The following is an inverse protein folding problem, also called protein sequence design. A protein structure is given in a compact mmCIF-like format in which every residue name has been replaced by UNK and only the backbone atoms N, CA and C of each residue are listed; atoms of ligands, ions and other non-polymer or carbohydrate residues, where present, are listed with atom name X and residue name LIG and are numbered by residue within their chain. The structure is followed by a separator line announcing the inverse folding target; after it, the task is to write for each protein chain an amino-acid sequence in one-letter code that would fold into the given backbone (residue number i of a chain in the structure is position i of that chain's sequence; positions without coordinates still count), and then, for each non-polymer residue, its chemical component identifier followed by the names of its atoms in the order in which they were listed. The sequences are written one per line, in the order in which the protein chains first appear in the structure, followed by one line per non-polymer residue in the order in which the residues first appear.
data_IF_063312680588
#
_entry.id   IF_063312680588
#
_cell.length_a   1.000
_cell.length_b   1.000
_cell.length_c   1.000
_cell.angle_alpha   90.00
_cell.angle_beta   90.00
_cell.angle_gamma   90.00
#
_symmetry.space_group_name_H-M   'P 1'
#
loop_
_entity.id
_entity.type
_entity.pdbx_description
1 polymer ?
#
# COMPACT_ATOMS: atom_id res chain seq x y z
N UNK A 1 -1.36 -7.55 -2.75
CA UNK A 1 -2.39 -7.60 -1.71
C UNK A 1 -2.96 -8.74 -1.16
N UNK A 2 -3.30 -9.25 -2.22
CA UNK A 2 -4.05 -10.55 -2.17
C UNK A 2 -3.42 -11.96 -1.92
N UNK A 3 -2.01 -12.16 -2.27
CA UNK A 3 -1.48 -13.11 -1.66
C UNK A 3 -1.20 -13.24 0.14
N UNK A 4 -0.83 -11.74 0.67
CA UNK A 4 -1.12 -11.44 2.25
C UNK A 4 -1.99 -12.46 2.87
N UNK A 5 -3.24 -11.69 2.66
CA UNK A 5 -4.23 -12.13 3.02
C UNK A 5 -5.09 -13.84 3.01
N UNK A 6 -4.60 -14.05 1.65
CA UNK A 6 -4.77 -15.74 2.11
C UNK A 6 -3.97 -16.51 2.41
N UNK A 7 -2.19 -15.94 2.62
CA UNK A 7 -1.99 -17.04 3.54
C UNK A 7 -2.05 -16.63 4.90
N UNK A 8 -2.56 -16.05 5.36
CA UNK A 8 -3.08 -15.49 6.87
C UNK A 8 -4.55 -16.32 6.95
N UNK A 9 -5.43 -16.90 6.43
CA UNK A 9 -6.45 -17.36 6.13
C UNK A 9 -6.13 -18.85 5.68
N UNK A 10 -5.50 -19.05 5.29
CA UNK A 10 -5.16 -20.37 4.77
C UNK A 10 -4.27 -21.23 6.14
N UNK A 11 -3.40 -20.61 6.68
CA UNK A 11 -2.43 -21.03 7.81
C UNK A 11 -4.16 -21.48 8.91
N UNK A 12 -5.09 -20.47 9.24
CA UNK A 12 -5.95 -20.11 10.01
C UNK A 12 -6.91 -21.61 9.90
N UNK A 13 -7.36 -22.00 8.72
CA UNK A 13 -7.80 -23.59 8.23
C UNK A 13 -6.88 -24.51 8.52
N UNK A 14 -5.43 -24.30 8.23
CA UNK A 14 -4.70 -25.58 8.58
C UNK A 14 -4.66 -25.91 9.91
N UNK A 15 -4.56 -24.98 10.71
CA UNK A 15 -4.27 -25.47 12.11
C UNK A 15 -3.24 -24.80 12.22
N UNK A 16 -2.33 -24.42 11.88
CA UNK A 16 -0.52 -24.07 11.28
C UNK A 16 -0.60 -22.81 12.29
N UNK A 17 -1.98 -21.87 12.74
CA UNK A 17 -2.12 -20.76 13.37
C UNK A 17 -1.82 -20.87 14.84
N UNK A 18 -2.56 -21.97 15.55
CA UNK A 18 -2.97 -22.60 16.58
C UNK A 18 -1.39 -23.04 16.90
N UNK A 19 -0.54 -23.47 16.27
CA UNK A 19 0.72 -24.25 16.43
C UNK A 19 2.03 -23.05 16.65
N UNK A 20 1.18 -22.01 15.91
CA UNK A 20 2.05 -20.37 15.72
C UNK A 20 2.26 -19.81 17.47
N UNK A 21 0.54 -20.18 17.84
CA UNK A 21 0.34 -19.30 19.91
C UNK A 21 0.92 -19.98 20.20
N UNK A 22 1.30 -21.67 20.70
CA UNK A 22 1.85 -21.98 21.47
C UNK A 22 3.64 -21.61 21.51
N UNK A 23 4.16 -21.13 20.36
CA UNK A 23 5.67 -21.06 20.42
C UNK A 23 5.76 -19.36 21.33
N UNK A 24 6.48 -19.66 22.14
CA UNK A 24 7.18 -18.47 22.81
C UNK A 24 7.27 -17.07 22.05
N UNK A 25 6.50 -16.35 21.04
CA UNK A 25 7.18 -15.61 20.32
C UNK A 25 5.91 -14.69 20.80
N UNK A 26 5.99 -13.50 20.87
CA UNK A 26 5.36 -11.76 20.54
C UNK A 26 4.27 -11.78 19.77
N UNK A 27 3.05 -11.50 19.61
CA UNK A 27 2.46 -11.56 18.81
C UNK A 27 2.82 -10.57 17.48
N UNK A 28 3.72 -9.32 18.08
CA UNK A 28 4.49 -8.45 17.06
C UNK A 28 5.23 -8.88 15.96
N UNK A 29 5.92 -9.92 16.57
CA UNK A 29 7.55 -10.95 16.15
C UNK A 29 6.29 -11.61 14.76
N UNK A 30 5.32 -12.63 15.24
CA UNK A 30 4.58 -13.13 14.25
C UNK A 30 3.94 -12.13 13.07
N UNK A 31 3.88 -11.02 13.16
CA UNK A 31 2.95 -10.17 12.74
C UNK A 31 4.20 -9.70 11.12
N UNK A 32 5.08 -9.36 12.38
CA UNK A 32 6.28 -8.76 11.75
C UNK A 32 6.79 -9.48 10.36
N UNK A 33 7.22 -10.69 10.87
CA UNK A 33 7.53 -12.17 10.04
C UNK A 33 6.83 -11.89 9.08
N UNK A 34 5.43 -12.01 8.94
CA UNK A 34 4.80 -12.11 8.02
C UNK A 34 4.71 -10.72 7.07
N UNK A 35 4.72 -9.98 7.74
CA UNK A 35 4.43 -8.04 6.74
C UNK A 35 5.66 -7.86 6.00
N UNK A 36 7.33 -7.71 6.39
CA UNK A 36 8.31 -8.06 6.07
C UNK A 36 8.46 -8.08 4.19
N UNK A 37 7.84 -9.81 4.10
CA UNK A 37 8.20 -10.25 2.96
C UNK A 37 7.23 -9.84 1.70
N UNK A 38 5.81 -9.42 2.31
CA UNK A 38 5.39 -8.59 1.61
C UNK A 38 5.50 -7.28 1.26
N UNK A 39 6.00 -6.59 2.12
CA UNK A 39 6.39 -5.14 2.22
C UNK A 39 7.94 -4.82 0.86
N UNK A 40 8.59 -6.09 0.84
CA UNK A 40 9.71 -6.38 0.05
C UNK A 40 8.97 -6.66 -1.47
N UNK A 41 8.21 -7.95 -1.10
CA UNK A 41 7.69 -8.14 -2.71
C UNK A 41 6.75 -6.45 -3.49
N UNK A 42 6.58 -5.64 -2.60
CA UNK A 42 5.91 -4.20 -3.20
C UNK A 42 6.64 -3.43 -3.56
N UNK A 43 7.92 -2.93 -2.51
CA UNK A 43 9.15 -2.86 -3.22
C UNK A 43 9.67 -2.76 -4.43
N UNK A 44 9.82 -4.33 -4.37
CA UNK A 44 10.42 -4.96 -5.45
C UNK A 44 9.37 -4.69 -6.82
N UNK A 45 8.26 -4.84 -6.51
CA UNK A 45 7.02 -4.70 -7.89
C UNK A 45 7.12 -3.25 -8.11
N UNK A 46 7.33 -2.24 -7.29
CA UNK A 46 7.36 -0.96 -7.42
C UNK A 46 8.57 -0.51 -8.03
N UNK A 47 9.54 -1.28 -8.30
CA UNK A 47 11.51 -0.76 -8.80
C UNK A 47 11.29 -1.30 -9.64
N UNK A 48 10.54 -2.51 -9.98
CA UNK A 48 10.33 -3.27 -11.52
C UNK A 48 9.67 -2.46 -12.89
N UNK A 49 8.36 -1.95 -12.28
CA UNK A 49 7.69 -0.91 -12.32
C UNK A 49 8.34 0.36 -13.53
N UNK A 50 9.16 1.11 -12.39
CA UNK A 50 9.87 2.25 -12.64
C UNK A 50 11.35 1.94 -13.79
N UNK A 51 11.72 0.71 -13.21
CA UNK A 51 12.65 0.48 -14.02
C UNK A 51 12.29 -0.09 -15.31
N UNK A 52 11.31 -0.45 -15.83
CA UNK A 52 10.44 -1.42 -16.89
C UNK A 52 9.96 -0.30 -17.69
N UNK A 53 9.30 1.38 -16.91
CA UNK A 53 8.92 2.32 -17.87
C UNK A 53 10.76 3.34 -18.17
N UNK A 54 11.63 3.34 -17.36
CA UNK A 54 12.80 3.81 -17.81
C UNK A 54 12.67 3.03 -18.91
N UNK A 55 13.20 1.92 -19.03
CA UNK A 55 13.76 1.31 -20.75
C UNK A 55 13.01 1.43 -21.21
N UNK A 56 11.90 0.97 -21.35
CA UNK A 56 10.86 0.99 -22.67
C UNK A 56 10.50 1.97 -23.21
N UNK A 57 10.18 2.93 -22.77
CA UNK A 57 9.26 4.01 -22.64
C UNK A 57 10.11 5.49 -22.57
N UNK A 58 11.80 5.15 -21.97
CA UNK A 58 12.79 5.90 -21.97
C UNK A 58 12.03 7.24 -21.21
N UNK A 59 11.41 6.82 -19.76
CA UNK A 59 10.95 7.73 -19.22
C UNK A 59 11.62 7.94 -17.90
N UNK A 60 11.72 9.71 -17.73
CA UNK A 60 12.56 10.32 -17.32
C UNK A 60 11.79 9.81 -15.14
N UNK A 61 13.17 9.11 -14.84
CA UNK A 61 13.46 9.15 -13.04
C UNK A 61 13.15 10.22 -12.15
N UNK A 62 13.31 11.43 -13.40
CA UNK A 62 13.24 13.22 -12.25
C UNK A 62 14.44 13.33 -11.93
N UNK A 63 14.86 14.24 -11.18
CA UNK A 63 16.13 14.91 -10.92
C UNK A 63 16.34 14.04 -8.92
N UNK A 64 15.54 13.22 -8.47
CA UNK A 64 15.55 13.33 -7.12
C UNK A 64 15.21 11.89 -7.43
N UNK A 65 16.26 10.75 -7.11
CA UNK A 65 16.41 9.24 -7.05
C UNK A 65 15.93 9.27 -5.72
N UNK A 66 16.66 10.15 -4.40
CA UNK A 66 16.26 9.77 -2.74
C UNK A 66 14.85 10.02 -2.92
N UNK A 67 14.10 11.53 -3.39
CA UNK A 67 12.61 11.38 -3.04
C UNK A 67 11.83 10.24 -3.85
N UNK A 68 12.65 9.38 -4.73
CA UNK A 68 11.23 8.50 -5.59
C UNK A 68 11.33 7.44 -4.72
N UNK A 69 13.19 6.78 -3.62
CA UNK A 69 12.93 5.66 -3.05
C UNK A 69 12.24 6.06 -1.90
N UNK A 70 11.84 7.03 -1.09
CA UNK A 70 11.50 7.78 -0.38
C UNK A 70 9.89 7.32 -0.11
N UNK A 71 9.64 8.43 -1.54
CA UNK A 71 7.79 8.12 -1.75
C UNK A 71 7.43 6.65 -2.18
N UNK A 72 8.26 5.72 -3.21
CA UNK A 72 7.91 4.45 -2.92
C UNK A 72 8.18 3.41 -1.67
N UNK A 73 8.96 3.89 -0.69
CA UNK A 73 8.51 2.91 0.19
C UNK A 73 7.63 3.33 0.99
N UNK A 74 7.52 4.80 1.41
CA UNK A 74 6.05 5.13 2.18
C UNK A 74 4.36 4.47 1.30
N UNK A 75 4.93 4.48 -0.05
CA UNK A 75 3.54 3.59 -1.14
C UNK A 75 3.43 1.96 -0.74
N UNK A 76 4.52 1.67 -0.57
CA UNK A 76 4.76 0.10 -0.18
C UNK A 76 4.39 -0.20 1.29
N UNK A 77 4.74 0.72 2.10
CA UNK A 77 4.30 0.67 3.49
C UNK A 77 2.23 1.09 3.68
N UNK A 78 2.02 1.84 2.83
CA UNK A 78 0.89 2.19 2.42
C UNK A 78 -0.02 0.93 2.50
N UNK A 79 0.37 0.41 0.85
CA UNK A 79 -0.25 -0.52 0.53
C UNK A 79 -0.45 -2.07 1.28
N UNK A 80 0.80 -2.22 2.25
CA UNK A 80 1.02 -3.61 3.12
C UNK A 80 0.00 -3.01 4.53
N UNK A 81 -0.18 -2.07 4.50
CA UNK A 81 -0.81 -1.75 5.83
C UNK A 81 -2.53 -1.71 5.36
N UNK A 82 -2.93 -1.23 4.49
CA UNK A 82 -4.28 -1.76 3.86
C UNK A 82 -4.67 -3.31 3.52
N UNK A 83 -3.28 -3.94 3.18
CA UNK A 83 -3.56 -5.68 3.28
C UNK A 83 -3.97 -6.19 4.77
N UNK A 84 -3.05 -5.40 5.40
CA UNK A 84 -3.46 -6.00 6.68
C UNK A 84 -4.53 -5.42 7.11
N UNK A 85 -5.30 -4.88 6.89
CA UNK A 85 -6.98 -4.14 7.27
C UNK A 85 -7.83 -4.90 6.30
N UNK A 86 -7.54 -5.24 5.12
CA UNK A 86 -8.42 -6.19 4.49
C UNK A 86 -8.59 -7.80 4.71
N UNK A 87 -7.30 -8.32 5.78
CA UNK A 87 -7.10 -9.29 6.16
C UNK A 87 -7.49 -9.95 7.65
N UNK A 88 -8.04 -8.24 8.09
CA UNK A 88 -8.49 -8.13 9.80
C UNK A 88 -9.91 -8.13 9.52
N UNK A 89 -10.41 -7.78 8.55
CA UNK A 89 -11.71 -7.81 8.03
C UNK A 89 -12.65 -8.89 7.55
N UNK A 90 -11.98 -9.41 6.46
CA UNK A 90 -12.66 -10.83 6.24
C UNK A 90 -12.00 -11.79 6.54
N UNK A 91 -13.41 -12.76 6.11
CA UNK A 91 -13.64 -13.94 6.65
C UNK A 91 -13.64 -14.75 5.80
N UNK A 92 -13.19 -14.78 4.77
CA UNK A 92 -12.91 -15.93 3.70
C UNK A 92 -12.65 -15.44 2.62
N UNK A 93 -11.61 -16.59 1.84
CA UNK A 93 -10.99 -15.98 0.68
C UNK A 93 -11.68 -15.09 -0.60
N UNK A 94 -13.30 -15.11 -0.76
CA UNK A 94 -13.95 -14.80 -1.48
C UNK A 94 -14.29 -13.36 -1.09
N UNK A 95 -14.32 -13.07 0.38
CA UNK A 95 -14.39 -11.59 1.01
C UNK A 95 -12.71 -10.83 0.51
N UNK A 96 -11.91 -11.48 0.76
CA UNK A 96 -10.34 -10.98 0.56
C UNK A 96 -10.44 -10.50 -0.96
N UNK A 97 -10.59 -11.25 -1.68
CA UNK A 97 -10.73 -10.73 -3.04
C UNK A 97 -11.94 -10.08 -3.55
N UNK A 98 -12.84 -9.95 -3.51
CA UNK A 98 -14.34 -9.13 -3.23
C UNK A 98 -13.80 -7.68 -2.93
N UNK A 99 -13.61 -7.60 -1.09
CA UNK A 99 -12.96 -6.32 -0.48
C UNK A 99 -11.78 -5.69 -1.36
N UNK A 100 -10.37 -6.34 -1.42
CA UNK A 100 -9.70 -5.91 -2.16
C UNK A 100 -9.64 -4.99 -3.46
N UNK A 101 -10.52 -5.87 -4.38
CA UNK A 101 -10.76 -5.23 -5.79
C UNK A 101 -11.77 -4.03 -5.31
N UNK A 102 -13.10 -4.49 -4.78
CA UNK A 102 -13.80 -3.25 -4.08
C UNK A 102 -13.03 -2.07 -3.93
N UNK A 103 -11.86 -2.39 -2.76
CA UNK A 103 -11.20 -1.19 -2.61
C UNK A 103 -9.84 -0.53 -3.38
N UNK A 104 -9.90 -1.42 -4.18
CA UNK A 104 -8.85 -0.52 -5.15
C UNK A 104 -9.77 -0.32 -6.29
N UNK A 105 -10.42 -0.63 -6.45
CA UNK A 105 -11.20 0.48 -7.94
C UNK A 105 -11.32 1.27 -7.59
N UNK A 106 -12.09 1.84 -6.57
CA UNK A 106 -12.91 3.04 -5.63
C UNK A 106 -11.94 3.54 -5.18
N UNK A 107 -10.79 3.42 -4.42
CA UNK A 107 -9.83 4.53 -4.08
C UNK A 107 -9.06 4.86 -5.31
N UNK A 108 -8.32 3.66 -6.23
CA UNK A 108 -7.87 3.81 -7.64
C UNK A 108 -8.28 5.14 -8.68
N UNK A 109 -9.72 5.05 -9.02
CA UNK A 109 -10.92 5.94 -9.19
C UNK A 109 -10.59 7.17 -8.97
N UNK A 110 -11.10 7.45 -7.63
CA UNK A 110 -10.87 8.57 -6.73
C UNK A 110 -9.51 8.74 -6.28
N UNK A 111 -8.66 8.30 -6.53
CA UNK A 111 -7.32 8.84 -6.40
C UNK A 111 -6.73 9.43 -7.41
N UNK A 112 -7.41 9.20 -9.09
CA UNK A 112 -6.76 9.72 -10.39
C UNK A 112 -6.44 8.99 -10.87
N UNK A 113 -6.09 7.44 -10.69
CA UNK A 113 -5.38 6.83 -11.02
C UNK A 113 -5.79 6.44 -12.62
N UNK A 114 -6.92 6.63 -12.78
CA UNK A 114 -8.47 5.93 -14.18
C UNK A 114 -8.31 7.36 -14.86
N UNK A 115 -8.57 8.72 -14.46
CA UNK A 115 -8.76 9.61 -14.88
C UNK A 115 -7.95 10.88 -14.54
N UNK A 116 -7.10 11.31 -15.33
CA UNK A 116 -6.29 12.26 -14.73
C UNK A 116 -7.11 13.42 -13.88
N UNK A 117 -6.22 13.86 -12.24
CA UNK A 117 -6.66 14.58 -11.72
C UNK A 117 -7.23 16.12 -12.10
N UNK A 118 -6.20 16.43 -13.34
CA UNK A 118 -6.19 18.04 -13.88
C UNK A 118 -7.14 17.85 -14.70
N UNK A 119 -8.00 17.32 -14.89
CA UNK A 119 -9.41 16.78 -15.65
C UNK A 119 -10.51 16.77 -15.05
N UNK A 120 -10.39 16.66 -13.71
CA UNK A 120 -11.19 16.08 -12.64
C UNK A 120 -11.99 17.38 -12.20
N UNK A 121 -13.27 17.32 -12.31
CA UNK A 121 -14.05 18.57 -11.49
C UNK A 121 -13.46 18.86 -9.93
N UNK A 122 -13.85 19.81 -9.67
CA UNK A 122 -12.92 20.17 -8.41
C UNK A 122 -12.92 19.75 -6.71
N UNK A 123 -14.79 19.41 -6.48
CA UNK A 123 -15.24 18.54 -5.88
C UNK A 123 -14.76 16.88 -5.48
N UNK A 124 -14.35 16.63 -6.72
CA UNK A 124 -13.83 15.08 -6.84
C UNK A 124 -12.29 15.51 -6.68
N UNK A 125 -11.91 16.27 -7.44
CA UNK A 125 -10.20 16.12 -6.78
C UNK A 125 -9.94 16.36 -5.13
N UNK A 126 -11.21 16.84 -4.51
CA UNK A 126 -11.12 17.15 -3.34
C UNK A 126 -11.42 15.91 -2.07
N UNK A 127 -12.60 15.24 -3.00
CA UNK A 127 -12.79 13.75 -1.99
C UNK A 127 -11.47 12.66 -2.44
N UNK A 128 -10.93 12.85 -3.68
CA UNK A 128 -9.51 12.41 -3.97
C UNK A 128 -8.80 11.79 -3.58
N UNK A 129 -8.45 13.32 -2.32
CA UNK A 129 -7.53 13.55 -0.91
C UNK A 129 -7.19 12.33 0.41
N UNK A 130 -8.83 11.82 0.20
CA UNK A 130 -9.28 10.98 1.47
C UNK A 130 -8.49 9.78 0.76
N UNK A 131 -8.26 9.41 0.11
CA UNK A 131 -7.29 8.45 -0.50
C UNK A 131 -6.28 8.23 -0.69
N UNK A 132 -5.24 7.20 -0.48
CA UNK A 132 -4.04 7.18 -0.38
C UNK A 132 -3.04 7.17 -1.68
N UNK A 133 -4.00 6.84 -2.58
CA UNK A 133 -4.18 6.39 -4.22
C UNK A 133 -3.47 7.84 -5.04
N UNK A 134 -4.56 8.90 -4.43
CA UNK A 134 -4.57 10.48 -4.69
C UNK A 134 -3.00 11.26 -4.56
N UNK A 135 -2.25 11.06 -3.08
CA UNK A 135 -1.50 11.12 -2.70
C UNK A 135 -0.01 10.54 -3.54
N UNK A 136 -0.07 9.11 -3.11
CA UNK A 136 0.81 8.84 -4.14
C UNK A 136 1.08 9.16 -5.82
N UNK A 137 -0.07 8.96 -6.59
CA UNK A 137 -0.06 9.76 -7.60
C UNK A 137 0.49 11.11 -7.53
N UNK A 138 0.68 12.07 -6.74
CA UNK A 138 0.69 13.50 -6.91
C UNK A 138 2.24 13.49 -6.38
N UNK A 139 2.63 12.47 -5.63
CA UNK A 139 4.31 12.64 -5.28
C UNK A 139 4.73 12.14 -6.40
N UNK A 140 4.87 10.87 -7.21
CA UNK A 140 5.44 10.59 -8.66
C UNK A 140 5.15 11.54 -9.31
N UNK A 141 4.03 12.68 -9.28
CA UNK A 141 3.76 13.33 -10.75
C UNK A 141 5.01 14.90 -10.41
N UNK A 142 4.95 15.10 -9.38
CA UNK A 142 5.72 15.73 -8.55
C UNK A 142 7.36 15.76 -9.14
N UNK A 143 7.85 14.47 -8.70
CA UNK A 143 9.13 14.34 -9.00
C UNK A 143 9.41 13.62 -10.52
N UNK A 144 8.48 13.19 -11.23
CA UNK A 144 8.63 12.44 -12.72
C UNK A 144 8.43 13.79 -13.62
N UNK A 145 7.33 14.48 -13.17
CA UNK A 145 6.88 15.31 -14.35
C UNK A 145 7.30 16.91 -14.05
N UNK A 146 7.18 17.23 -12.75
CA UNK A 146 7.53 18.68 -12.09
C UNK A 146 8.57 18.64 -11.96
N UNK A 147 9.76 17.78 -11.61
CA UNK A 147 11.09 17.79 -11.57
C UNK A 147 11.40 18.40 -9.75
N UNK A 148 10.78 18.56 -9.35
CA UNK A 148 10.60 18.25 -7.75
C UNK A 148 11.57 17.56 -7.39
N UNK A 149 12.20 18.15 -5.79
CA UNK A 149 13.04 17.29 -4.93
C UNK A 149 12.49 16.49 -4.10
N UNK A 150 13.59 15.62 -3.21
CA UNK A 150 13.18 14.98 -1.89
C UNK A 150 12.06 16.25 -0.90
N UNK A 151 12.65 17.18 -0.67
CA UNK A 151 11.50 18.35 0.57
C UNK A 151 10.72 18.70 -0.05
N UNK A 152 10.14 19.09 -1.40
CA UNK A 152 9.08 19.67 -1.59
C UNK A 152 7.92 18.34 -1.56
N UNK A 153 8.34 16.77 -1.57
CA UNK A 153 7.55 15.66 -1.52
C UNK A 153 7.30 14.88 -0.53
N UNK A 154 8.17 15.46 0.82
CA UNK A 154 7.62 15.11 2.50
C UNK A 154 6.35 15.45 2.81
N UNK A 155 5.76 16.35 2.76
CA UNK A 155 4.87 16.61 3.08
C UNK A 155 3.61 15.45 2.53
N UNK A 156 3.53 14.87 1.27
CA UNK A 156 2.85 14.14 0.91
C UNK A 156 3.49 12.45 1.62
N UNK A 157 4.53 12.47 1.48
CA UNK A 157 5.21 10.94 1.78
C UNK A 157 4.74 11.42 2.99
N UNK A 158 5.13 12.00 4.34
CA UNK A 158 4.29 12.39 5.86
C UNK A 158 2.57 11.25 5.91
N UNK A 159 2.03 12.08 4.67
CA UNK A 159 0.50 12.02 4.20
C UNK A 159 0.33 10.19 4.50
N UNK A 160 1.43 9.53 3.29
CA UNK A 160 1.14 8.42 2.98
C UNK A 160 1.83 7.38 4.24
N UNK A 161 2.57 8.03 5.57
CA UNK A 161 3.06 7.50 6.08
C UNK A 161 1.44 7.62 7.49
N UNK A 162 1.00 8.49 7.44
CA UNK A 162 -0.15 8.70 8.04
C UNK A 162 -1.36 7.53 7.66
N UNK A 163 -1.45 7.57 6.74
CA UNK A 163 -2.44 6.50 5.81
C UNK A 163 -1.81 4.94 6.50
N UNK A 164 -0.52 4.81 6.18
CA UNK A 164 0.20 3.20 6.41
C UNK A 164 0.09 3.39 7.61
N UNK A 165 0.24 3.43 8.84
CA UNK A 165 -0.14 4.13 10.34
C UNK A 165 -1.22 3.73 10.18
N UNK A 166 -2.14 4.25 10.17
CA UNK A 166 -4.03 4.40 10.54
C UNK A 166 -3.85 2.34 9.86
N UNK A 167 -4.02 2.56 9.06
CA UNK A 167 -4.44 0.89 8.23
C UNK A 167 -4.10 0.10 8.87
N UNK A 168 -2.28 -0.27 9.54
CA UNK A 168 -1.44 -1.06 10.07
C UNK A 168 -2.25 -1.02 11.11
N UNK A 169 -2.32 0.07 12.13
CA UNK A 169 -3.24 0.34 13.78
C UNK A 169 -4.44 0.02 14.10
N UNK A 170 -5.78 0.15 13.03
CA UNK A 170 -6.92 -0.30 13.04
C UNK A 170 -6.85 -1.70 12.41
N UNK A 171 -6.04 -2.29 11.52
CA UNK A 171 -5.60 -3.87 11.03
C UNK A 171 -5.17 -4.44 12.26
N UNK A 172 -4.51 -3.98 12.83
CA UNK A 172 -3.98 -4.89 13.98
C UNK A 172 -4.82 -4.76 15.35
N UNK A 173 -5.84 -3.82 15.80
CA UNK A 173 -6.54 -3.53 16.71
C UNK A 173 -7.93 -4.54 16.17
N UNK A 174 -7.93 -4.35 14.95
CA UNK A 174 -9.28 -5.81 14.52
C UNK A 174 -8.92 -6.85 14.63
N UNK A 175 -7.41 -7.43 14.40
CA UNK A 175 -6.94 -8.81 14.27
C UNK A 175 -7.49 -9.09 15.74
N UNK A 176 -8.25 -9.98 15.81
CA UNK A 176 -8.59 -10.94 16.88
C UNK A 176 -7.87 -12.10 16.56
N UNK A 177 -7.30 -12.10 17.62
CA UNK A 177 -5.95 -13.31 17.84
C UNK A 177 -7.46 -14.91 18.02
N UNK A 178 -8.96 -15.25 17.72
CA UNK A 178 -9.15 -16.22 18.67
C UNK A 178 -8.67 -17.14 18.05
#
# INVERSE_FOLDING_TARGET
MSLLTGSVLREKREGTFRRLLVAPMSHMVMLAGKLIPYYLINIVQIAIMLGVSSLLFKMSLGHSTAGLVVVSLAAAATATGLGVLVAAVARTEAQIWGLTVLLLLTLSTLGGCFIPRFIMPEWLRTVGLVTPHAWALDAYQDLLVRGYGLWEVLPRVGTLVAFAVAFFGIGVWRFRFE
#
